data_IF_989930555574
#
_entry.id   IF_989930555574
#
_cell.length_a   1.000
_cell.length_b   1.000
_cell.length_c   1.000
_cell.angle_alpha   90.00
_cell.angle_beta   90.00
_cell.angle_gamma   90.00
#
_symmetry.space_group_name_H-M   'P 1'
#
loop_
_entity.id
_entity.type
_entity.pdbx_description
1 polymer ?
#
# COMPACT_ATOMS: atom_id res chain seq x y z
N UNK A 1 -2.45 17.05 13.06
CA UNK A 1 -1.57 16.26 13.71
C UNK A 1 -0.46 16.88 14.72
N UNK A 2 -0.66 15.98 15.99
CA UNK A 2 -0.38 16.55 17.02
C UNK A 2 1.08 15.25 17.81
N UNK A 3 1.61 15.87 18.71
CA UNK A 3 1.95 14.87 19.17
C UNK A 3 2.27 14.26 20.19
N UNK A 4 2.28 13.21 20.30
CA UNK A 4 1.75 12.68 21.90
C UNK A 4 2.79 11.30 22.42
N UNK A 5 2.90 11.83 23.68
CA UNK A 5 4.11 10.94 24.85
C UNK A 5 2.83 9.92 25.03
N UNK A 6 3.81 8.32 24.73
CA UNK A 6 3.22 7.11 25.00
C UNK A 6 4.12 6.79 25.56
N UNK A 7 4.08 7.15 27.06
CA UNK A 7 5.02 6.33 27.86
C UNK A 7 6.60 6.99 28.19
N UNK A 8 7.59 5.92 27.74
CA UNK A 8 9.02 6.33 27.41
C UNK A 8 8.84 7.06 25.97
N UNK A 9 8.00 6.69 25.16
CA UNK A 9 8.21 7.35 23.44
C UNK A 9 7.10 8.49 23.69
N UNK A 10 7.73 9.25 22.11
CA UNK A 10 7.16 10.03 21.62
C UNK A 10 6.88 10.06 20.53
N UNK A 11 5.88 9.87 19.62
CA UNK A 11 5.01 9.63 18.58
C UNK A 11 3.59 10.15 17.92
N UNK A 12 4.38 10.52 16.66
CA UNK A 12 3.49 11.61 16.05
C UNK A 12 1.70 10.67 15.56
N UNK A 13 0.88 11.40 15.54
CA UNK A 13 -0.18 11.01 15.53
C UNK A 13 -1.25 12.01 14.51
N UNK A 14 -1.42 11.29 13.54
CA UNK A 14 -1.93 11.79 11.83
C UNK A 14 -3.52 11.92 12.72
N UNK A 15 -4.02 12.92 11.37
CA UNK A 15 -5.50 13.21 12.06
C UNK A 15 -5.88 13.47 10.43
N UNK A 16 -6.43 12.17 9.75
CA UNK A 16 -6.46 11.58 8.90
C UNK A 16 -8.04 11.78 8.72
N UNK A 17 -8.36 12.55 7.14
CA UNK A 17 -10.17 12.56 6.67
C UNK A 17 -10.20 11.64 5.90
N UNK A 18 -11.28 10.90 6.34
CA UNK A 18 -11.86 9.73 5.64
C UNK A 18 -12.46 10.05 4.62
N UNK A 19 -12.93 10.94 4.25
CA UNK A 19 -13.84 11.69 3.07
C UNK A 19 -12.61 12.06 2.36
N UNK A 20 -11.84 12.55 2.33
CA UNK A 20 -10.78 13.23 1.42
C UNK A 20 -9.97 11.73 0.79
N UNK A 21 -9.95 10.88 2.14
CA UNK A 21 -9.01 9.40 1.55
C UNK A 21 -9.73 8.98 0.69
N UNK A 22 -11.11 9.15 0.90
CA UNK A 22 -12.36 8.18 -0.42
C UNK A 22 -12.02 9.15 -1.74
N UNK A 23 -12.06 9.79 -1.61
CA UNK A 23 -12.10 11.33 -2.99
C UNK A 23 -11.22 10.96 -3.17
N UNK A 24 -10.00 10.69 -2.52
CA UNK A 24 -8.67 10.89 -3.46
C UNK A 24 -8.36 9.08 -4.12
N UNK A 25 -8.87 7.84 -3.53
CA UNK A 25 -8.91 6.73 -4.04
C UNK A 25 -10.25 6.68 -5.16
N UNK A 26 -11.01 7.34 -4.88
CA UNK A 26 -11.83 7.17 -6.34
C UNK A 26 -11.48 7.59 -7.49
N UNK A 27 -10.76 8.94 -7.15
CA UNK A 27 -9.98 9.98 -9.04
C UNK A 27 -8.26 9.06 -9.36
N UNK A 28 -8.08 7.94 -8.01
CA UNK A 28 -7.21 7.59 -8.60
C UNK A 28 -8.00 5.82 -9.38
N UNK A 29 -9.32 5.69 -9.40
CA UNK A 29 -10.21 4.52 -10.35
C UNK A 29 -10.34 3.44 -8.76
N UNK A 30 -10.38 3.83 -8.18
CA UNK A 30 -10.71 2.59 -7.06
C UNK A 30 -11.99 3.28 -6.28
N UNK A 31 -13.13 1.57 -6.13
CA UNK A 31 -14.12 2.18 -5.20
C UNK A 31 -13.32 1.54 -3.57
N UNK A 32 -13.46 2.33 -2.75
CA UNK A 32 -13.39 2.07 -1.21
C UNK A 32 -14.33 1.80 -0.32
N UNK A 33 -14.11 0.93 0.46
CA UNK A 33 -14.89 0.58 1.50
C UNK A 33 -13.88 1.22 2.85
N UNK A 34 -13.98 2.21 4.07
CA UNK A 34 -13.07 2.98 5.05
C UNK A 34 -13.64 2.33 6.12
N UNK A 35 -12.90 1.87 6.87
CA UNK A 35 -13.03 2.02 7.97
C UNK A 35 -12.09 2.31 8.95
N UNK A 36 -12.46 3.73 10.01
CA UNK A 36 -11.29 4.37 10.25
C UNK A 36 -11.28 3.50 12.25
N UNK A 37 -10.25 3.43 12.59
CA UNK A 37 -9.46 3.20 13.86
C UNK A 37 -8.74 4.55 14.96
N UNK A 38 -8.60 4.10 15.98
CA UNK A 38 -7.58 4.91 16.29
C UNK A 38 -6.34 4.65 16.23
N UNK A 39 -5.81 3.91 15.44
CA UNK A 39 -4.21 3.48 15.05
C UNK A 39 -3.90 3.55 13.33
N UNK A 40 -5.14 3.27 13.24
CA UNK A 40 -5.30 2.99 10.80
C UNK A 40 -6.45 3.61 10.81
N UNK A 41 -6.32 3.88 9.59
CA UNK A 41 -6.97 4.51 8.36
C UNK A 41 -7.60 3.11 7.23
N UNK A 42 -8.45 1.92 7.55
CA UNK A 42 -8.03 0.55 6.61
C UNK A 42 -9.16 1.12 5.40
N UNK A 43 -8.75 0.75 4.12
CA UNK A 43 -9.28 0.41 3.31
C UNK A 43 -9.41 -0.87 2.58
N UNK A 44 -10.62 -1.19 1.71
CA UNK A 44 -10.86 -2.20 0.77
C UNK A 44 -11.07 -1.27 -0.18
N UNK A 45 -10.23 -1.84 -1.15
CA UNK A 45 -10.10 -1.01 -2.69
C UNK A 45 -10.36 -1.88 -3.72
N UNK A 46 -10.99 -1.55 -4.37
CA UNK A 46 -11.84 -2.52 -5.53
C UNK A 46 -11.01 -1.66 -7.15
N UNK A 47 -10.34 -1.68 -8.08
CA UNK A 47 -10.85 -1.74 -9.39
C UNK A 47 -11.21 -1.97 -10.21
N UNK A 48 -12.81 -2.05 -10.04
CA UNK A 48 -13.46 -2.79 -10.45
C UNK A 48 -14.00 -2.84 -12.14
N UNK A 49 -13.41 -1.68 -12.55
CA UNK A 49 -13.75 -1.74 -13.98
C UNK A 49 -12.29 -1.62 -15.01
N UNK A 50 -11.16 -2.54 -14.28
CA UNK A 50 -10.08 -2.83 -15.02
C UNK A 50 -10.37 -4.28 -15.00
N UNK A 51 -10.05 -4.45 -16.85
CA UNK A 51 -10.00 -5.78 -17.36
C UNK A 51 -8.20 -6.65 -17.02
N UNK A 52 -7.01 -5.26 -16.28
CA UNK A 52 -5.98 -5.83 -16.18
C UNK A 52 -5.88 -5.93 -14.79
N UNK A 53 -4.81 -6.40 -14.56
CA UNK A 53 -5.26 -6.72 -12.52
C UNK A 53 -4.26 -5.66 -12.00
N UNK A 54 -4.38 -5.29 -10.90
CA UNK A 54 -3.34 -4.17 -10.12
C UNK A 54 -1.47 -4.65 -10.60
N UNK A 55 -0.90 -3.67 -11.13
CA UNK A 55 0.27 -3.39 -11.54
C UNK A 55 1.59 -3.66 -9.88
N UNK A 56 1.08 -4.50 -9.70
CA UNK A 56 1.89 -5.09 -8.28
C UNK A 56 2.59 -6.35 -8.74
N UNK A 57 4.16 -6.39 -8.63
CA UNK A 57 4.94 -7.12 -9.36
C UNK A 57 6.28 -7.64 -8.72
N UNK A 58 6.28 -8.88 -9.03
CA UNK A 58 7.76 -9.56 -8.46
C UNK A 58 8.31 -8.47 -9.04
N UNK A 59 9.74 -8.05 -7.54
CA UNK A 59 10.43 -7.13 -8.31
C UNK A 59 12.11 -7.95 -8.55
N UNK A 60 12.11 -9.21 -7.93
CA UNK A 60 13.08 -10.04 -8.23
C UNK A 60 12.79 -10.71 -9.65
N UNK A 61 12.09 -10.60 -10.15
CA UNK A 61 11.78 -11.60 -11.96
C UNK A 61 12.06 -10.78 -12.84
N UNK A 62 13.10 -11.20 -13.49
CA UNK A 62 13.79 -10.35 -14.92
C UNK A 62 12.57 -10.54 -15.92
N UNK A 63 11.83 -11.20 -15.95
CA UNK A 63 10.87 -10.55 -16.63
C UNK A 63 9.92 -9.18 -15.90
N UNK A 64 10.27 -8.64 -15.16
CA UNK A 64 9.25 -7.47 -14.81
C UNK A 64 10.67 -6.51 -14.96
N UNK A 65 11.74 -6.19 -15.47
CA UNK A 65 12.52 -5.19 -15.53
C UNK A 65 12.23 -3.78 -16.48
N UNK A 66 11.20 -4.12 -17.56
CA UNK A 66 10.51 -2.90 -17.46
C UNK A 66 9.61 -2.27 -16.57
N UNK A 67 8.88 -2.59 -15.59
CA UNK A 67 8.08 -1.81 -14.77
C UNK A 67 9.43 -1.50 -13.49
N UNK A 68 10.36 -2.50 -12.87
CA UNK A 68 11.42 -2.70 -11.92
C UNK A 68 11.95 -0.94 -12.38
N UNK A 69 12.22 -0.48 -13.31
CA UNK A 69 12.94 0.41 -14.35
C UNK A 69 12.38 2.08 -13.66
N UNK A 70 10.99 1.57 -13.56
CA UNK A 70 10.09 2.88 -13.52
C UNK A 70 9.07 2.90 -12.21
N UNK A 71 9.03 1.74 -11.10
CA UNK A 71 8.84 2.00 -10.13
C UNK A 71 8.97 2.23 -9.28
N UNK A 72 8.34 3.50 -8.20
CA UNK A 72 8.56 4.73 -6.97
C UNK A 72 8.24 3.39 -5.71
N UNK A 73 7.60 2.79 -5.67
CA UNK A 73 7.26 2.22 -4.61
C UNK A 73 7.47 0.56 -4.80
N UNK A 74 8.00 0.05 -3.47
CA UNK A 74 8.44 -1.29 -2.71
C UNK A 74 7.36 -1.32 -2.15
N UNK A 75 7.37 -2.74 -2.09
CA UNK A 75 6.49 -3.46 -0.91
C UNK A 75 7.06 -4.15 -0.28
N UNK A 76 7.73 -4.67 1.03
CA UNK A 76 8.16 -5.45 2.06
C UNK A 76 7.35 -6.99 1.59
N UNK A 77 7.48 -7.75 1.35
CA UNK A 77 6.44 -8.63 1.34
C UNK A 77 5.73 -9.60 2.60
N UNK A 78 6.93 -9.36 3.18
CA UNK A 78 6.99 -10.34 4.57
C UNK A 78 5.67 -9.87 5.27
N UNK A 79 5.93 -8.05 5.61
CA UNK A 79 5.02 -7.32 6.17
C UNK A 79 3.84 -6.60 5.69
N UNK A 80 3.99 -6.53 4.40
CA UNK A 80 2.86 -5.61 3.70
C UNK A 80 3.63 -3.97 3.62
N UNK A 81 4.49 -3.64 4.46
CA UNK A 81 5.37 -2.00 4.24
C UNK A 81 5.71 -2.12 3.21
N UNK A 82 5.06 -0.67 3.06
CA UNK A 82 5.17 0.17 1.40
C UNK A 82 6.53 0.79 2.19
N UNK A 83 7.77 0.80 1.51
CA UNK A 83 8.62 1.61 1.80
C UNK A 83 9.25 3.05 1.96
N UNK A 84 8.88 3.00 3.39
CA UNK A 84 9.33 4.85 3.82
C UNK A 84 7.85 5.66 3.60
N UNK A 85 7.33 4.70 3.44
CA UNK A 85 5.39 5.57 4.06
C UNK A 85 4.57 4.78 5.18
N UNK A 86 3.97 5.82 5.97
CA UNK A 86 3.06 5.30 6.73
C UNK A 86 2.00 4.27 5.99
N UNK A 87 2.16 3.66 4.56
CA UNK A 87 1.43 2.58 3.86
C UNK A 87 1.23 1.42 4.55
N UNK A 88 0.32 0.54 4.94
CA UNK A 88 0.56 -0.93 4.48
C UNK A 88 -0.58 -1.81 3.75
N UNK A 89 0.32 -2.38 2.53
CA UNK A 89 -0.24 -3.26 1.72
C UNK A 89 -0.97 -4.66 2.04
N UNK A 90 -1.51 -5.51 1.82
CA UNK A 90 -1.77 -7.02 2.00
C UNK A 90 -3.46 -6.98 0.29
N UNK A 91 -2.92 -8.34 -0.24
CA UNK A 91 -3.91 -8.86 -0.88
C UNK A 91 -4.95 -8.98 -0.48
N UNK A 92 -6.56 -8.85 -0.88
CA UNK A 92 -7.48 -9.72 -0.57
C UNK A 92 -7.43 -10.80 -1.57
N UNK A 93 -8.16 -11.71 -0.37
CA UNK A 93 -8.39 -13.48 -1.19
C UNK A 93 -9.64 -13.61 -1.08
N UNK A 94 -9.56 -14.52 -2.30
CA UNK A 94 -10.95 -15.74 -2.04
C UNK A 94 -10.86 -16.87 -0.77
N UNK A 95 -12.09 -17.19 -1.01
CA UNK A 95 -12.60 -17.95 0.28
C UNK A 95 -11.75 -19.38 -0.42
N UNK A 96 -10.69 -19.61 -1.11
CA UNK A 96 -9.83 -20.16 -1.38
C UNK A 96 -8.45 -20.07 -1.36
N UNK A 97 -8.54 -18.94 -0.80
CA UNK A 97 -7.25 -18.10 -0.86
C UNK A 97 -5.87 -17.85 -1.65
N UNK A 98 -6.68 -17.46 -2.67
CA UNK A 98 -6.19 -17.10 -3.73
C UNK A 98 -6.26 -15.56 -4.26
N UNK A 99 -5.20 -14.55 -4.11
CA UNK A 99 -5.26 -13.38 -3.85
C UNK A 99 -6.20 -12.82 -5.54
N UNK A 100 -6.94 -12.12 -5.12
CA UNK A 100 -7.72 -11.15 -5.98
C UNK A 100 -6.73 -10.15 -6.91
N UNK A 101 -7.14 -10.18 -7.82
CA UNK A 101 -6.19 -9.11 -9.26
C UNK A 101 -6.66 -8.06 -9.07
N UNK A 102 -7.72 -7.28 -8.91
CA UNK A 102 -8.36 -6.15 -8.79
C UNK A 102 -8.58 -5.37 -7.42
N UNK A 103 -8.00 -6.08 -5.87
CA UNK A 103 -8.76 -6.02 -5.06
C UNK A 103 -7.34 -5.80 -4.30
N UNK A 104 -7.45 -4.95 -3.24
CA UNK A 104 -6.29 -4.87 -2.29
C UNK A 104 -6.47 -4.37 -0.84
N UNK A 105 -5.95 -4.47 0.51
CA UNK A 105 -6.19 -3.88 1.28
C UNK A 105 -4.92 -3.10 1.96
N UNK A 106 -5.46 -1.56 1.93
CA UNK A 106 -4.19 -0.51 2.17
C UNK A 106 -4.85 -0.08 3.45
N UNK A 107 -3.97 -0.27 4.79
CA UNK A 107 -3.57 0.34 5.84
C UNK A 107 -3.16 1.73 5.99
N UNK A 108 -2.97 2.92 6.59
CA UNK A 108 -2.54 4.07 6.73
C UNK A 108 -2.36 4.32 8.33
N UNK A 109 -1.35 3.85 8.86
CA UNK A 109 -0.93 4.18 10.23
C UNK A 109 -0.98 5.74 10.66
N UNK A 110 -1.78 5.89 11.24
CA UNK A 110 -2.02 6.95 12.07
C UNK A 110 -1.02 7.34 13.27
N UNK A 111 -0.26 6.53 14.05
CA UNK A 111 0.83 6.79 14.84
C UNK A 111 2.22 6.28 14.13
N UNK A 112 3.27 7.14 13.87
CA UNK A 112 4.63 7.45 13.45
C UNK A 112 5.02 7.46 14.38
N UNK A 113 6.63 6.90 14.59
CA UNK A 113 7.83 7.36 15.09
C UNK A 113 8.31 9.07 14.62
N UNK A 114 8.56 9.40 15.93
CA UNK A 114 8.28 11.22 15.73
C UNK A 114 9.77 11.21 14.91
N UNK A 115 11.33 9.78 14.92
CA UNK A 115 11.98 10.28 14.00
C UNK A 115 11.44 9.73 12.84
N UNK A 116 10.53 9.03 12.37
CA UNK A 116 9.80 8.62 10.98
C UNK A 116 9.92 10.08 10.14
N UNK A 117 10.34 9.44 8.73
CA UNK A 117 10.92 10.51 7.50
C UNK A 117 10.63 10.08 6.16
N UNK A 118 9.85 10.81 5.93
CA UNK A 118 9.37 10.04 4.40
C UNK A 118 10.53 10.94 3.40
N UNK A 119 10.38 10.15 1.89
CA UNK A 119 11.32 10.19 1.29
C UNK A 119 11.79 11.67 0.81
N UNK A 120 13.23 11.87 1.10
CA UNK A 120 13.75 12.96 0.82
C UNK A 120 13.99 13.83 2.29
N UNK A 121 13.84 12.78 3.20
CA UNK A 121 13.89 13.11 4.86
C UNK A 121 13.44 14.50 5.14
N UNK A 122 12.17 14.55 4.39
CA UNK A 122 11.07 15.55 4.74
C UNK A 122 10.41 14.69 6.10
N UNK A 123 9.97 15.91 6.80
CA UNK A 123 9.12 15.68 8.21
C UNK A 123 7.65 15.72 7.40
N UNK A 124 6.91 14.74 8.15
CA UNK A 124 5.70 14.35 8.25
C UNK A 124 4.67 15.26 8.57
N UNK A 125 3.64 15.66 7.33
CA UNK A 125 2.49 16.26 7.43
C UNK A 125 1.72 15.35 7.00
N UNK A 126 -0.22 15.30 7.21
CA UNK A 126 -1.21 15.52 6.31
C UNK A 126 -1.39 15.01 5.21
N UNK A 127 -0.99 16.53 4.69
CA UNK A 127 -0.97 16.32 3.35
C UNK A 127 -0.31 15.93 2.28
N UNK A 128 1.06 15.55 2.83
CA UNK A 128 2.04 14.53 2.16
C UNK A 128 1.68 13.26 2.39
N UNK A 129 1.19 12.92 3.11
CA UNK A 129 0.60 11.19 3.41
C UNK A 129 -0.29 11.24 2.24
N UNK A 130 -1.26 12.04 2.14
CA UNK A 130 -2.14 12.04 1.13
C UNK A 130 -2.20 12.11 -0.42
N UNK A 131 -0.57 13.05 -0.64
CA UNK A 131 0.41 12.85 -2.17
C UNK A 131 0.69 11.59 -2.18
N UNK A 132 1.43 10.94 -1.50
CA UNK A 132 1.51 9.67 -1.30
C UNK A 132 0.82 8.55 -1.27
N UNK A 133 -0.25 8.27 -0.95
CA UNK A 133 -1.42 7.81 -1.17
C UNK A 133 -1.78 7.86 -2.41
N UNK A 134 -1.77 8.86 -2.97
CA UNK A 134 -2.46 9.31 -4.22
C UNK A 134 -1.80 8.40 -5.72
N UNK A 135 -0.29 9.16 -5.31
CA UNK A 135 0.91 8.43 -6.04
C UNK A 135 0.94 7.13 -5.77
N UNK A 136 0.97 6.34 -5.26
CA UNK A 136 0.74 5.11 -4.62
C UNK A 136 -0.49 4.39 -5.12
N UNK A 137 -1.65 4.67 -5.09
CA UNK A 137 -2.86 4.20 -5.96
C UNK A 137 -2.26 4.28 -7.65
N UNK A 138 -2.15 5.54 -7.77
CA UNK A 138 -1.93 5.63 -9.02
C UNK A 138 -0.67 4.65 -10.07
N UNK A 139 0.70 4.47 -9.09
CA UNK A 139 1.21 3.66 -9.62
C UNK A 139 1.42 1.98 -9.59
N UNK A 140 -0.11 1.86 -8.77
CA UNK A 140 -0.58 0.15 -8.86
C UNK A 140 -1.69 0.39 -10.31
N UNK A 141 -2.11 1.63 -10.57
CA UNK A 141 -2.86 1.09 -12.01
C UNK A 141 -2.09 1.31 -13.66
N UNK A 142 -1.22 2.13 -13.10
CA UNK A 142 -0.27 2.81 -14.61
C UNK A 142 1.22 2.64 -15.12
N UNK A 143 2.00 2.37 -13.66
CA UNK A 143 3.44 2.05 -13.38
C UNK A 143 3.86 0.60 -13.23
N UNK A 144 3.75 0.18 -11.89
CA UNK A 144 3.84 -0.53 -11.18
C UNK A 144 4.67 -0.52 -9.71
N UNK A 145 4.15 -1.52 -8.82
CA UNK A 145 4.75 -1.38 -7.12
C UNK A 145 5.58 -2.61 -7.51
N UNK A 146 6.61 -2.79 -6.49
CA UNK A 146 7.30 -4.08 -6.48
C UNK A 146 7.28 -4.28 -5.37
N UNK A 147 7.16 -6.01 -5.12
CA UNK A 147 7.20 -6.64 -4.26
C UNK A 147 8.58 -6.91 -4.02
N UNK A 148 8.91 -7.05 -2.85
CA UNK A 148 10.69 -7.31 -2.30
C UNK A 148 10.29 -8.44 -1.64
N UNK A 149 11.14 -9.64 -2.28
CA UNK A 149 11.14 -11.12 -0.85
C UNK A 149 10.14 -11.88 -1.38
N UNK A 150 10.49 -12.89 -0.38
CA UNK A 150 9.14 -13.71 -0.44
C UNK A 150 8.15 -13.48 0.90
N UNK A 151 6.69 -13.52 1.10
CA UNK A 151 6.10 -13.64 1.82
C UNK A 151 4.45 -13.64 1.62
N UNK A 152 4.08 -13.22 2.64
CA UNK A 152 1.98 -13.31 2.61
C UNK A 152 1.55 -12.22 0.80
N UNK A 153 2.21 -11.00 1.36
CA UNK A 153 1.79 -10.05 -0.05
C UNK A 153 2.30 -10.74 -1.19
N UNK A 154 1.80 -10.91 -2.48
CA UNK A 154 2.01 -12.06 -3.31
C UNK A 154 1.61 -10.98 -4.73
N UNK A 155 2.27 -11.04 -5.90
CA UNK A 155 2.45 -10.35 -6.89
C UNK A 155 1.08 -10.87 -7.48
N UNK A 156 0.45 -9.56 -8.31
CA UNK A 156 -0.92 -9.41 -9.09
C UNK A 156 -0.68 -9.60 -10.15
N UNK A 157 0.11 -9.33 -10.67
CA UNK A 157 0.74 -8.68 -12.10
C UNK A 157 1.92 -9.86 -12.61
N UNK A 158 2.58 -9.68 -13.76
CA UNK A 158 4.17 -10.38 -14.18
C UNK A 158 3.88 -11.82 -14.30
N UNK A 159 4.71 -12.97 -14.12
CA UNK A 159 4.52 -14.30 -13.94
C UNK A 159 4.13 -14.12 -11.99
N UNK A 160 3.18 -14.86 -12.00
CA UNK A 160 2.51 -14.95 -10.62
C UNK A 160 2.32 -16.54 -10.69
N UNK A 161 3.64 -17.08 -10.40
CA UNK A 161 3.73 -18.21 -9.71
C UNK A 161 2.37 -19.23 -8.98
N UNK A 162 1.88 -19.80 -9.48
CA UNK A 162 1.05 -20.24 -8.43
C UNK A 162 1.81 -21.20 -7.36
N UNK A 163 0.76 -20.67 -6.07
CA UNK A 163 1.65 -21.33 -4.49
C UNK A 163 1.90 -23.02 -5.36
N UNK A 164 3.20 -23.32 -4.34
CA UNK A 164 3.45 -24.53 -4.89
C UNK A 164 2.70 -25.64 -3.82
N UNK A 165 1.76 -26.12 -4.19
CA UNK A 165 1.53 -27.21 -2.89
C UNK A 165 2.45 -27.58 -1.99
N UNK A 166 2.37 -27.57 -1.08
CA UNK A 166 2.51 -28.15 0.15
C UNK A 166 2.51 -29.61 0.24
N UNK A 167 3.14 -30.34 -0.38
CA UNK A 167 3.16 -32.02 -0.23
C UNK A 167 3.60 -32.06 1.10
#
# INVERSE_FOLDING_TARGET
>A
MQVLQAGAHKILLLELDPELVSSLAKQAGFDSKIADTDRALVLELSAGEREAPLLLFDAADPGNLGWFSRCQFYVDARTGTVLQTPLQLANQKDRGGRPLPHTIRLQILKELPLNFRLPGKRSVTEQYVYEVLFNFLQALTNVGVGVCGAGIVRPLAGRVEAPAGRN
#
